data_IF_605601272637
#
_entry.id   IF_605601272637
#
_cell.length_a   1.000
_cell.length_b   1.000
_cell.length_c   1.000
_cell.angle_alpha   90.00
_cell.angle_beta   90.00
_cell.angle_gamma   90.00
#
_symmetry.space_group_name_H-M   'P 1'
#
loop_
_entity.id
_entity.type
_entity.pdbx_description
1 polymer ?
#
# COMPACT_ATOMS: atom_id res chain seq x y z
N UNK A 1 -13.77 -20.46 -9.42
CA UNK A 1 -14.24 -19.22 -8.67
C UNK A 1 -12.42 -19.04 -7.99
N UNK A 2 -12.54 -17.85 -8.91
CA UNK A 2 -11.55 -16.74 -8.65
C UNK A 2 -12.09 -15.03 -8.18
N UNK A 3 -11.96 -15.49 -7.14
CA UNK A 3 -12.40 -14.41 -5.99
C UNK A 3 -10.83 -13.31 -5.95
N UNK A 4 -10.02 -13.40 -6.06
CA UNK A 4 -9.00 -12.74 -5.79
C UNK A 4 -8.92 -11.73 -7.19
N UNK A 5 -8.83 -10.37 -7.09
CA UNK A 5 -8.31 -9.14 -7.79
C UNK A 5 -7.24 -9.58 -8.53
N UNK A 6 -7.38 -8.64 -9.45
CA UNK A 6 -6.23 -9.24 -10.35
C UNK A 6 -4.72 -8.24 -9.72
N UNK A 7 -3.65 -8.64 -9.55
CA UNK A 7 -2.56 -7.95 -8.24
C UNK A 7 -1.85 -6.73 -8.71
N UNK A 8 -3.36 -5.73 -9.60
CA UNK A 8 -2.91 -4.97 -10.12
C UNK A 8 -4.25 -3.46 -9.60
N UNK A 9 -4.36 -3.70 -8.39
CA UNK A 9 -5.15 -2.53 -8.00
C UNK A 9 -4.66 -1.34 -7.83
N UNK A 10 -4.42 -0.67 -9.08
CA UNK A 10 -3.39 0.51 -8.86
C UNK A 10 -3.80 1.26 -7.38
N UNK A 11 -2.78 1.92 -6.96
CA UNK A 11 -2.73 2.71 -5.66
C UNK A 11 -3.62 4.14 -6.55
N UNK A 12 -4.99 4.34 -6.73
CA UNK A 12 -5.55 5.71 -7.73
C UNK A 12 -5.30 6.55 -7.03
N UNK A 13 -5.50 7.79 -7.94
CA UNK A 13 -5.34 9.33 -6.67
C UNK A 13 -6.02 9.16 -5.81
N UNK A 14 -7.52 8.59 -6.00
CA UNK A 14 -8.44 8.89 -4.77
C UNK A 14 -7.87 7.96 -3.42
N UNK A 15 -7.34 6.86 -3.59
CA UNK A 15 -6.60 6.50 -3.05
C UNK A 15 -5.55 7.02 -2.82
N UNK A 16 -4.28 7.55 -3.16
CA UNK A 16 -3.84 8.14 -3.13
C UNK A 16 -3.79 9.68 -2.10
N UNK A 17 -4.81 10.40 -2.59
CA UNK A 17 -5.44 11.39 -1.71
C UNK A 17 -5.90 11.47 -0.14
N UNK A 18 -6.46 9.67 0.07
CA UNK A 18 -7.03 9.66 1.77
C UNK A 18 -5.95 9.10 2.45
N UNK A 19 -4.35 8.48 1.89
CA UNK A 19 -3.32 8.42 2.51
C UNK A 19 -2.84 9.27 2.95
N UNK A 20 -2.75 10.25 2.48
CA UNK A 20 -1.73 11.63 2.25
C UNK A 20 -2.34 12.17 3.34
N UNK A 21 -4.12 12.55 3.51
CA UNK A 21 -4.49 13.07 4.52
C UNK A 21 -4.64 12.06 5.41
N UNK A 22 -4.46 10.93 5.86
CA UNK A 22 -4.63 10.01 6.85
C UNK A 22 -3.10 10.65 7.67
N UNK A 23 -2.05 10.72 6.97
CA UNK A 23 -0.50 10.67 6.69
C UNK A 23 -0.31 12.02 8.03
N UNK A 24 -1.14 13.27 7.13
CA UNK A 24 -1.23 14.87 7.62
C UNK A 24 -1.60 14.53 8.63
N UNK A 25 -2.73 14.40 9.05
CA UNK A 25 -3.35 13.99 10.37
C UNK A 25 -2.43 13.73 11.69
N UNK A 26 -2.17 12.56 11.22
CA UNK A 26 -1.24 11.41 12.25
C UNK A 26 -0.35 12.75 12.45
N UNK A 27 0.19 12.84 11.37
CA UNK A 27 1.65 14.18 12.06
C UNK A 27 1.38 15.19 12.49
N UNK A 28 -0.24 15.60 12.43
CA UNK A 28 -0.56 16.66 13.71
C UNK A 28 -0.58 16.56 14.90
N UNK A 29 -0.29 15.15 15.46
CA UNK A 29 -0.24 15.07 16.63
C UNK A 29 1.08 13.88 17.12
N UNK A 30 1.98 13.76 15.87
CA UNK A 30 3.34 13.17 16.18
C UNK A 30 4.07 14.08 14.74
N UNK A 31 4.43 15.10 15.62
CA UNK A 31 5.76 16.08 15.20
C UNK A 31 6.38 15.15 15.02
N UNK A 32 7.51 15.24 13.74
CA UNK A 32 8.71 15.23 13.10
C UNK A 32 9.30 16.18 12.27
N UNK A 33 10.96 15.86 12.11
CA UNK A 33 11.33 16.77 11.24
C UNK A 33 11.76 15.68 9.90
N UNK A 34 11.17 14.36 9.56
CA UNK A 34 11.59 13.94 8.67
C UNK A 34 10.06 13.88 7.69
N UNK A 35 10.60 13.92 6.02
CA UNK A 35 9.22 13.97 5.07
C UNK A 35 8.99 12.69 5.16
N UNK A 36 7.60 12.70 5.23
CA UNK A 36 6.78 11.35 4.92
C UNK A 36 6.97 10.54 3.54
N UNK A 37 7.12 9.59 3.77
CA UNK A 37 6.93 8.67 2.39
C UNK A 37 5.80 7.33 2.74
N UNK A 38 5.57 7.32 1.00
CA UNK A 38 4.53 6.25 0.59
C UNK A 38 5.00 5.24 -0.08
N UNK A 39 4.68 4.12 0.81
CA UNK A 39 5.48 2.96 -0.41
C UNK A 39 4.22 1.96 -0.73
N UNK A 40 4.53 0.99 -1.48
CA UNK A 40 3.63 -0.33 -1.67
C UNK A 40 3.62 -1.48 -1.77
N UNK A 41 3.51 -1.97 -1.01
CA UNK A 41 3.39 -3.75 -1.26
C UNK A 41 2.58 -4.14 -2.46
N UNK A 42 3.12 -5.14 -2.93
CA UNK A 42 2.46 -5.62 -3.70
C UNK A 42 2.17 -7.02 -3.43
N UNK A 43 0.86 -8.04 -3.12
CA UNK A 43 1.16 -9.22 -2.74
C UNK A 43 0.59 -9.75 -3.62
N UNK A 44 1.60 -10.74 -4.15
CA UNK A 44 0.94 -12.12 -5.21
C UNK A 44 0.59 -13.39 -5.02
N UNK A 45 -0.10 -13.94 -4.32
CA UNK A 45 -0.85 -15.19 -3.62
C UNK A 45 -1.40 -15.44 -4.56
N UNK A 46 -1.38 -16.82 -5.49
CA UNK A 46 -2.42 -17.53 -6.24
C UNK A 46 -3.51 -18.34 -5.54
N UNK A 47 -2.82 -18.65 -4.29
CA UNK A 47 -4.03 -19.62 -4.07
C UNK A 47 -4.39 -18.72 -2.53
N UNK A 48 -4.57 -17.80 -2.74
CA UNK A 48 -5.34 -16.64 -1.71
C UNK A 48 -4.10 -17.04 -0.38
N UNK A 49 -4.81 -17.52 0.73
CA UNK A 49 -4.26 -17.39 2.30
C UNK A 49 -3.93 -18.82 2.20
N UNK A 50 -3.90 -20.03 1.34
CA UNK A 50 -3.01 -21.20 1.78
C UNK A 50 -1.45 -21.04 0.45
N UNK A 51 -1.38 -19.41 0.26
CA UNK A 51 0.00 -19.83 -0.50
C UNK A 51 0.99 -19.56 0.40
N UNK A 52 1.86 -20.82 0.41
CA UNK A 52 2.99 -20.94 1.22
C UNK A 52 3.75 -20.22 1.01
N UNK A 53 4.61 -19.55 -0.11
CA UNK A 53 5.15 -18.38 -0.42
C UNK A 53 4.67 -17.44 -0.92
N UNK A 54 3.98 -16.59 -0.66
CA UNK A 54 3.66 -15.42 -1.49
C UNK A 54 4.61 -14.44 -2.19
N UNK A 55 4.78 -13.63 -3.56
CA UNK A 55 6.11 -13.02 -3.53
C UNK A 55 5.19 -11.32 -3.04
N UNK A 56 6.33 -11.01 -2.67
CA UNK A 56 6.22 -9.32 -2.68
C UNK A 56 7.28 -8.62 -3.10
N UNK A 57 6.40 -7.54 -3.70
CA UNK A 57 7.27 -6.79 -4.45
C UNK A 57 6.87 -5.30 -4.24
N UNK A 58 7.87 -4.64 -3.36
CA UNK A 58 8.21 -3.44 -2.72
C UNK A 58 8.42 -2.33 -3.52
N UNK A 59 7.49 -1.36 -3.58
CA UNK A 59 7.90 -0.20 -4.43
C UNK A 59 7.87 0.99 -2.92
N UNK A 60 9.20 1.07 -3.22
CA UNK A 60 9.88 2.51 -1.90
C UNK A 60 9.41 3.92 -2.75
N UNK A 61 8.89 4.77 -2.09
CA UNK A 61 8.26 5.96 -2.52
C UNK A 61 7.50 6.07 -3.70
N UNK A 62 6.73 5.62 -3.82
CA UNK A 62 5.49 4.93 -4.75
C UNK A 62 4.15 6.33 -5.21
N UNK A 63 4.45 7.20 -4.22
CA UNK A 63 3.56 8.54 -4.34
C UNK A 63 3.82 9.37 -3.27
#
# INVERSE_FOLDING_TARGET
>A
DRRHGAGREWVTGAKQHRLRATAEHYLMTHPTHLQPRMDVAEIYAPEGMETSSPHINYLENAF
#
